data_IF_781859555646
#
_entry.id   IF_781859555646
#
_cell.length_a   1.000
_cell.length_b   1.000
_cell.length_c   1.000
_cell.angle_alpha   90.00
_cell.angle_beta   90.00
_cell.angle_gamma   90.00
#
_symmetry.space_group_name_H-M   'P 1'
#
loop_
_entity.id
_entity.type
_entity.pdbx_description
1 polymer ?
#
# COMPACT_ATOMS: atom_id res chain seq x y z
N UNK A 1 -31.37 -15.48 -35.36
CA UNK A 1 -30.13 -15.06 -35.39
C UNK A 1 -29.39 -13.84 -34.65
N UNK A 2 -29.91 -13.34 -34.52
CA UNK A 2 -29.65 -11.82 -33.39
C UNK A 2 -30.19 -12.23 -31.50
N UNK A 3 -31.13 -12.83 -31.57
CA UNK A 3 -31.30 -13.49 -30.21
C UNK A 3 -30.31 -14.20 -29.50
N UNK A 4 -30.01 -15.11 -30.26
CA UNK A 4 -28.95 -15.99 -29.71
C UNK A 4 -27.46 -15.35 -29.35
N UNK A 5 -27.15 -14.59 -30.28
CA UNK A 5 -26.05 -13.67 -29.95
C UNK A 5 -26.37 -12.60 -28.88
N UNK A 6 -27.30 -12.64 -28.42
CA UNK A 6 -27.29 -11.96 -27.16
C UNK A 6 -27.57 -12.69 -25.76
N UNK A 7 -28.13 -13.65 -25.86
CA UNK A 7 -27.58 -15.20 -24.91
C UNK A 7 -26.15 -15.15 -24.81
N UNK A 8 -25.38 -15.56 -25.52
CA UNK A 8 -24.03 -15.93 -25.20
C UNK A 8 -23.18 -14.86 -25.41
N UNK A 9 -23.49 -13.47 -25.27
CA UNK A 9 -22.95 -11.69 -24.74
C UNK A 9 -23.55 -11.92 -23.11
N UNK A 10 -24.65 -12.05 -22.87
CA UNK A 10 -25.31 -12.07 -21.34
C UNK A 10 -24.06 -12.85 -20.37
N UNK A 11 -24.03 -14.59 -21.23
CA UNK A 11 -23.47 -15.71 -20.47
C UNK A 11 -22.07 -15.54 -20.32
N UNK A 12 -21.08 -14.64 -21.90
CA UNK A 12 -19.84 -14.76 -21.62
C UNK A 12 -19.43 -13.26 -20.52
N UNK A 13 -20.46 -12.18 -20.31
CA UNK A 13 -20.20 -11.08 -19.44
C UNK A 13 -20.48 -12.09 -18.05
N UNK A 14 -21.34 -12.88 -17.37
CA UNK A 14 -21.68 -13.04 -16.41
C UNK A 14 -20.31 -13.91 -15.97
N UNK A 15 -19.93 -14.67 -17.01
CA UNK A 15 -18.50 -15.71 -16.75
C UNK A 15 -17.35 -15.07 -16.69
N UNK A 16 -17.16 -13.84 -17.15
CA UNK A 16 -15.98 -12.57 -17.17
C UNK A 16 -16.17 -12.26 -16.29
N UNK A 17 -17.46 -11.79 -15.43
CA UNK A 17 -17.82 -11.11 -14.17
C UNK A 17 -17.09 -11.85 -12.82
N UNK A 18 -17.68 -12.89 -13.29
CA UNK A 18 -17.34 -14.03 -11.96
C UNK A 18 -15.94 -14.45 -11.49
N UNK A 19 -15.35 -14.64 -13.26
CA UNK A 19 -13.77 -14.51 -13.24
C UNK A 19 -12.92 -13.60 -12.77
N UNK A 20 -13.12 -11.77 -12.43
CA UNK A 20 -13.09 -11.12 -12.27
C UNK A 20 -13.40 -10.68 -10.67
N UNK A 21 -14.54 -11.30 -10.39
CA UNK A 21 -14.95 -11.84 -8.74
C UNK A 21 -14.34 -12.54 -7.96
N UNK A 22 -13.39 -13.64 -8.90
CA UNK A 22 -12.62 -14.73 -7.90
C UNK A 22 -11.79 -14.19 -8.05
N UNK A 23 -10.98 -13.50 -8.98
CA UNK A 23 -9.72 -13.42 -9.15
C UNK A 23 -8.60 -12.60 -7.69
N UNK A 24 -8.83 -11.75 -7.32
CA UNK A 24 -8.39 -11.40 -5.60
C UNK A 24 -8.07 -12.28 -5.26
N UNK A 25 -9.11 -13.36 -4.91
CA UNK A 25 -9.06 -14.56 -4.06
C UNK A 25 -7.82 -15.75 -4.22
N UNK A 26 -7.89 -15.79 -5.56
CA UNK A 26 -7.15 -16.99 -6.26
C UNK A 26 -6.11 -16.53 -5.97
N UNK A 27 -5.38 -15.09 -6.53
CA UNK A 27 -4.38 -14.35 -6.43
C UNK A 27 -3.92 -14.23 -4.92
N UNK A 28 -4.49 -14.09 -4.14
CA UNK A 28 -4.23 -13.85 -2.48
C UNK A 28 -3.75 -15.70 -2.50
N UNK A 29 -4.41 -16.55 -2.28
CA UNK A 29 -4.20 -17.91 -2.30
C UNK A 29 -3.23 -18.19 -2.83
N UNK A 30 -3.18 -18.65 -3.91
CA UNK A 30 -1.51 -18.85 -5.15
C UNK A 30 -0.53 -17.78 -4.50
N UNK A 31 -0.39 -16.33 -4.33
CA UNK A 31 0.59 -15.62 -3.77
C UNK A 31 1.03 -16.37 -2.00
N UNK A 32 0.32 -16.52 -1.45
CA UNK A 32 0.61 -17.15 0.05
C UNK A 32 0.88 -18.68 -0.04
N UNK A 33 0.43 -19.71 -1.03
CA UNK A 33 1.08 -20.99 -1.36
C UNK A 33 2.74 -20.80 -1.77
N UNK A 34 2.69 -19.59 -2.79
CA UNK A 34 4.30 -19.37 -3.26
C UNK A 34 5.23 -19.09 -1.87
N UNK A 35 4.79 -18.30 -0.97
CA UNK A 35 5.74 -17.69 -0.38
C UNK A 35 6.20 -19.52 0.92
N UNK A 36 4.38 -19.80 1.11
CA UNK A 36 5.14 -20.94 1.90
C UNK A 36 5.98 -22.12 0.87
N UNK A 37 5.94 -22.33 -0.04
CA UNK A 37 6.72 -23.54 -1.50
C UNK A 37 8.01 -23.00 -1.17
N UNK A 38 8.14 -21.28 -1.49
CA UNK A 38 9.60 -21.06 -1.02
C UNK A 38 9.94 -20.88 0.15
N UNK A 39 9.82 -21.05 0.96
CA UNK A 39 10.30 -21.31 2.13
C UNK A 39 10.36 -22.40 2.62
N UNK A 40 8.93 -23.06 2.77
CA UNK A 40 9.36 -24.45 3.27
C UNK A 40 9.88 -25.71 2.20
N UNK A 41 9.82 -25.28 1.02
CA UNK A 41 10.37 -26.09 0.03
C UNK A 41 12.56 -25.62 0.06
N UNK A 42 12.86 -25.06 0.55
CA UNK A 42 14.28 -24.62 0.90
C UNK A 42 14.19 -24.94 2.05
N UNK A 43 13.45 -25.18 3.07
CA UNK A 43 13.84 -25.59 4.71
C UNK A 43 13.61 -26.86 4.74
N UNK A 44 12.14 -27.70 4.15
CA UNK A 44 12.63 -29.10 3.93
C UNK A 44 13.64 -30.06 3.90
N UNK A 45 14.35 -29.89 2.86
CA UNK A 45 15.45 -30.66 2.83
C UNK A 45 16.17 -30.29 4.33
N UNK A 46 16.56 -29.26 4.64
CA UNK A 46 17.91 -28.96 5.79
C UNK A 46 17.47 -29.85 7.27
N UNK A 47 15.74 -30.03 6.98
CA UNK A 47 15.62 -30.60 8.30
C UNK A 47 14.94 -32.31 8.44
N UNK A 48 14.56 -32.83 6.93
CA UNK A 48 14.14 -34.08 6.55
C UNK A 48 15.81 -34.73 6.68
N UNK A 49 17.08 -33.85 6.38
CA UNK A 49 18.17 -34.81 7.17
C UNK A 49 18.16 -35.05 8.54
N UNK A 50 17.71 -34.31 9.56
CA UNK A 50 17.81 -34.35 10.88
C UNK A 50 16.58 -35.10 11.41
N UNK A 51 15.55 -35.84 11.07
CA UNK A 51 14.47 -36.80 10.96
C UNK A 51 14.47 -38.04 11.24
N UNK A 52 14.11 -38.82 11.91
CA UNK A 52 13.90 -40.18 12.42
C UNK A 52 12.75 -40.08 10.40
N UNK A 53 12.87 -41.76 10.01
CA UNK A 53 12.30 -41.57 9.09
C UNK A 53 10.39 -41.78 9.28
N UNK A 54 10.26 -42.57 10.40
CA UNK A 54 8.97 -42.36 10.82
C UNK A 54 8.04 -41.33 10.56
N UNK A 55 8.53 -39.78 11.01
CA UNK A 55 7.79 -38.53 10.70
C UNK A 55 7.88 -38.36 9.08
N UNK A 56 8.71 -38.85 8.11
CA UNK A 56 8.44 -38.60 7.16
C UNK A 56 7.03 -38.84 6.11
N UNK A 57 6.51 -39.49 6.73
CA UNK A 57 5.19 -40.44 5.94
C UNK A 57 4.21 -40.60 6.42
N UNK A 58 4.20 -39.52 7.62
CA UNK A 58 2.41 -39.67 8.50
C UNK A 58 2.00 -38.38 8.01
N UNK A 59 0.81 -38.37 6.86
CA UNK A 59 -0.25 -36.77 6.27
C UNK A 59 -0.85 -36.95 7.19
N UNK A 60 -1.18 -37.05 8.02
CA UNK A 60 -1.55 -35.91 9.06
C UNK A 60 -1.17 -35.29 10.40
N UNK A 61 0.55 -35.49 9.80
CA UNK A 61 1.21 -34.06 9.97
C UNK A 61 1.66 -32.95 9.66
N UNK A 62 0.81 -32.69 8.26
CA UNK A 62 1.55 -31.45 7.24
C UNK A 62 1.05 -30.21 7.92
N UNK A 63 -0.69 -30.35 8.40
CA UNK A 63 -0.61 -29.09 9.58
C UNK A 63 0.48 -28.72 10.35
N UNK A 64 1.02 -29.31 10.71
CA UNK A 64 1.86 -29.17 11.85
C UNK A 64 3.21 -28.93 10.92
N UNK A 65 3.76 -29.39 9.84
CA UNK A 65 4.98 -29.21 8.99
C UNK A 65 4.44 -27.14 8.61
N UNK A 66 3.33 -27.24 8.04
CA UNK A 66 3.23 -25.90 7.51
C UNK A 66 3.25 -24.81 8.43
N UNK A 67 2.59 -25.00 9.67
CA UNK A 67 2.77 -24.52 10.95
C UNK A 67 4.20 -24.01 11.64
N UNK A 68 4.77 -25.61 11.41
CA UNK A 68 6.17 -25.10 11.63
C UNK A 68 6.68 -24.11 10.76
N UNK A 69 7.12 -24.46 9.22
CA UNK A 69 7.83 -23.69 8.15
C UNK A 69 6.94 -21.92 8.68
N UNK A 70 5.50 -21.87 8.96
CA UNK A 70 5.32 -20.42 8.81
C UNK A 70 6.14 -19.53 10.06
N UNK A 71 5.91 -20.68 11.36
CA UNK A 71 7.06 -20.18 12.57
C UNK A 71 8.18 -19.57 12.10
N UNK A 72 9.08 -20.47 11.34
CA UNK A 72 10.23 -20.45 11.00
C UNK A 72 10.52 -19.32 10.18
N UNK A 73 9.05 -19.09 8.91
CA UNK A 73 9.65 -17.36 7.95
C UNK A 73 9.33 -16.50 9.23
N UNK A 74 8.46 -16.46 10.24
CA UNK A 74 8.03 -15.28 10.95
C UNK A 74 9.85 -15.03 11.60
N UNK A 75 10.41 -16.12 12.37
CA UNK A 75 11.32 -15.63 13.33
C UNK A 75 12.40 -15.12 12.10
N UNK A 76 12.61 -15.74 11.11
CA UNK A 76 13.99 -15.21 9.99
C UNK A 76 13.28 -14.29 9.52
N UNK A 77 11.92 -13.71 9.53
CA UNK A 77 11.43 -12.46 9.46
C UNK A 77 12.30 -11.42 10.18
N UNK A 78 11.74 -11.47 11.32
CA UNK A 78 11.99 -11.26 12.83
C UNK A 78 13.39 -10.94 13.15
N UNK A 79 14.39 -11.89 12.79
CA UNK A 79 15.72 -11.46 12.62
C UNK A 79 16.28 -11.09 11.98
N UNK A 80 16.35 -11.19 10.95
CA UNK A 80 16.14 -9.76 9.34
C UNK A 80 16.12 -8.99 10.28
N UNK A 81 15.00 -8.09 10.41
CA UNK A 81 14.67 -6.94 11.39
C UNK A 81 15.77 -6.50 12.21
N UNK A 82 15.71 -7.31 13.01
CA UNK A 82 16.81 -7.51 14.33
C UNK A 82 17.87 -7.22 13.98
N UNK A 83 18.42 -7.81 13.10
CA UNK A 83 20.01 -7.65 12.55
C UNK A 83 20.28 -6.62 11.98
N UNK A 84 18.94 -5.89 10.89
CA UNK A 84 18.46 -4.47 10.31
C UNK A 84 19.27 -3.50 11.09
N UNK A 85 19.07 -3.37 12.36
CA UNK A 85 19.39 -2.41 13.62
C UNK A 85 21.37 -2.27 13.58
N UNK A 86 21.71 -3.43 13.25
CA UNK A 86 23.20 -3.36 13.18
C UNK A 86 23.96 -2.95 12.49
N UNK A 87 25.13 -1.95 12.32
CA UNK A 87 25.93 -2.01 11.23
C UNK A 87 26.22 -2.68 10.32
N UNK A 88 26.56 -3.89 10.66
CA UNK A 88 27.12 -5.02 10.16
C UNK A 88 25.66 -5.65 9.11
N UNK A 89 24.14 -5.74 9.75
CA UNK A 89 23.26 -5.77 9.32
C UNK A 89 23.08 -4.48 7.75
N UNK A 90 23.17 -3.76 8.30
CA UNK A 90 22.92 -2.79 7.01
C UNK A 90 23.86 -2.75 5.98
N UNK A 91 25.17 -3.05 5.92
CA UNK A 91 25.78 -3.59 4.76
C UNK A 91 25.80 -5.20 4.26
N UNK A 92 25.19 -6.32 4.78
CA UNK A 92 24.67 -7.67 4.29
C UNK A 92 23.33 -7.03 3.70
N UNK A 93 22.57 -6.25 3.84
CA UNK A 93 21.07 -5.70 2.87
C UNK A 93 21.88 -5.21 2.01
N UNK A 94 23.00 -3.78 1.81
CA UNK A 94 23.32 -3.87 0.71
C UNK A 94 24.35 -4.39 -0.35
N UNK A 95 24.34 -5.57 -0.11
CA UNK A 95 24.79 -6.68 -0.56
C UNK A 95 23.58 -7.52 -1.15
N UNK A 96 22.75 -7.97 -0.57
CA UNK A 96 21.66 -8.44 -1.28
C UNK A 96 21.12 -7.74 -1.69
N UNK A 97 20.55 -6.26 -1.70
CA UNK A 97 20.38 -5.51 -2.83
C UNK A 97 20.79 -5.61 -3.75
N UNK A 98 22.44 -5.47 -4.05
CA UNK A 98 22.93 -5.82 -5.15
C UNK A 98 22.74 -6.64 -5.86
N UNK A 99 23.25 -7.81 -5.25
CA UNK A 99 22.71 -9.20 -5.84
C UNK A 99 21.23 -9.48 -6.87
N UNK A 100 20.37 -8.50 -5.99
CA UNK A 100 18.95 -9.13 -6.73
C UNK A 100 18.66 -7.80 -7.67
N UNK A 101 19.54 -6.55 -7.95
CA UNK A 101 19.38 -5.08 -8.89
C UNK A 101 20.43 -6.31 -10.03
N UNK A 102 21.44 -7.00 -10.01
CA UNK A 102 22.40 -7.59 -11.14
C UNK A 102 21.49 -8.21 -11.53
N UNK A 103 20.42 -9.10 -11.61
CA UNK A 103 19.17 -9.72 -12.45
C UNK A 103 17.99 -9.31 -13.19
N UNK A 104 18.51 -9.29 -14.24
CA UNK A 104 17.45 -8.86 -15.40
C UNK A 104 16.23 -9.25 -15.03
N UNK A 105 14.91 -7.92 -14.89
CA UNK A 105 13.69 -8.12 -14.84
C UNK A 105 13.32 -8.20 -13.33
N UNK A 106 14.24 -8.89 -13.04
CA UNK A 106 13.58 -8.85 -11.20
C UNK A 106 14.15 -7.75 -10.59
N UNK A 107 15.15 -6.89 -10.98
CA UNK A 107 15.61 -5.47 -10.45
C UNK A 107 14.45 -4.68 -10.88
N UNK A 108 13.95 -4.56 -11.88
CA UNK A 108 12.61 -3.70 -11.25
C UNK A 108 11.25 -4.01 -10.98
N UNK A 109 11.10 -4.63 -10.48
CA UNK A 109 10.13 -5.74 -9.75
C UNK A 109 10.82 -5.24 -8.03
N UNK A 110 12.15 -5.51 -7.95
CA UNK A 110 12.38 -5.38 -6.85
C UNK A 110 12.16 -3.73 -6.57
N UNK A 111 12.66 -2.76 -7.40
CA UNK A 111 12.97 -1.60 -7.47
C UNK A 111 11.59 -0.73 -6.93
N UNK A 112 10.37 -1.27 -7.82
CA UNK A 112 9.28 -0.59 -7.65
C UNK A 112 8.54 -0.73 -5.83
N UNK A 113 8.81 -2.52 -5.30
CA UNK A 113 8.57 -2.81 -3.97
C UNK A 113 9.34 -2.00 -2.79
N UNK A 114 10.31 -1.75 -3.19
CA UNK A 114 11.38 -1.15 -2.72
C UNK A 114 11.07 0.11 -1.88
N UNK A 115 10.64 1.31 -3.26
CA UNK A 115 10.18 2.46 -3.54
C UNK A 115 8.77 2.20 -2.57
N UNK A 116 8.08 1.32 -2.61
CA UNK A 116 6.89 1.60 -2.03
C UNK A 116 7.14 1.92 -0.49
N UNK A 117 7.64 0.25 -0.41
CA UNK A 117 8.04 0.43 1.08
C UNK A 117 9.35 1.04 2.22
N UNK A 118 10.28 1.97 1.25
CA UNK A 118 10.77 3.34 1.22
C UNK A 118 10.14 4.40 1.35
N UNK A 119 9.59 4.30 0.33
CA UNK A 119 8.09 5.40 1.00
C UNK A 119 7.23 5.81 2.32
N UNK A 120 6.66 4.04 2.26
CA UNK A 120 5.39 4.40 3.40
C UNK A 120 6.19 4.00 4.47
N UNK A 121 7.58 3.23 4.91
CA UNK A 121 8.08 2.56 5.77
C UNK A 121 7.71 3.25 7.22
N UNK A 122 7.51 2.82 8.36
CA UNK A 122 7.65 3.19 9.75
C UNK A 122 8.65 3.94 10.18
N UNK A 123 10.15 4.10 9.23
CA UNK A 123 10.78 5.81 9.59
C UNK A 123 9.96 6.74 9.40
N UNK A 124 9.49 6.81 8.34
CA UNK A 124 8.40 8.02 8.18
C UNK A 124 7.41 8.42 8.55
N UNK A 125 6.97 7.87 9.93
CA UNK A 125 5.74 7.54 10.57
C UNK A 125 5.23 9.37 10.57
N UNK A 126 6.14 10.31 10.58
CA UNK A 126 6.22 11.66 10.62
C UNK A 126 5.86 12.59 9.23
N UNK A 127 6.69 11.57 7.95
CA UNK A 127 6.33 12.63 6.57
C UNK A 127 4.88 12.23 6.12
N UNK A 128 3.85 11.80 6.61
CA UNK A 128 2.62 11.61 6.25
C UNK A 128 1.25 11.60 7.30
N UNK A 129 1.56 12.62 8.40
CA UNK A 129 1.34 12.52 9.32
C UNK A 129 -0.28 12.50 9.28
N UNK A 130 -1.10 13.66 8.46
CA UNK A 130 -2.71 13.52 8.10
C UNK A 130 -3.20 13.81 6.24
N UNK A 131 -4.02 13.37 6.35
CA UNK A 131 -5.14 13.71 4.89
C UNK A 131 -5.22 15.26 5.07
N UNK A 132 -4.97 15.78 4.12
CA UNK A 132 -5.52 17.49 4.27
C UNK A 132 -5.83 17.92 2.50
N UNK A 133 -7.24 18.54 2.46
CA UNK A 133 -7.41 19.26 1.79
C UNK A 133 -6.81 20.83 1.79
N UNK A 134 -6.29 20.98 0.30
CA UNK A 134 -6.12 22.51 -0.14
C UNK A 134 -6.84 22.36 -1.53
N UNK A 135 -6.80 24.18 -2.20
CA UNK A 135 -7.12 24.30 -3.13
C UNK A 135 -5.92 24.43 -4.28
N UNK A 136 -6.19 24.00 -5.88
CA UNK A 136 -5.15 23.50 -6.59
C UNK A 136 -5.73 23.11 -7.58
N UNK A 137 -5.17 23.57 -9.15
CA UNK A 137 -4.21 24.42 -8.94
C UNK A 137 -4.88 26.25 -8.76
N UNK A 138 -5.79 26.01 -9.02
CA UNK A 138 -6.70 27.51 -8.59
C UNK A 138 -7.90 27.53 -7.17
N UNK A 139 -8.15 28.77 -7.01
CA UNK A 139 -9.54 29.14 -5.91
C UNK A 139 -10.56 28.14 -6.14
N UNK A 140 -11.42 27.36 -5.45
CA UNK A 140 -12.64 27.11 -5.23
C UNK A 140 -12.37 25.73 -5.94
N UNK A 141 -10.72 25.05 -6.13
CA UNK A 141 -10.82 23.23 -6.67
C UNK A 141 -10.40 22.84 -5.67
N UNK A 142 -10.29 21.66 -5.09
CA UNK A 142 -9.72 21.02 -4.49
C UNK A 142 -8.84 19.89 -4.69
N UNK A 143 -8.15 19.62 -4.24
CA UNK A 143 -7.43 17.75 -4.30
C UNK A 143 -7.01 18.08 -2.67
N UNK A 144 -6.91 16.42 -2.63
CA UNK A 144 -6.78 15.60 -1.12
C UNK A 144 -4.84 15.72 -1.26
N UNK A 145 -4.76 15.82 -0.38
CA UNK A 145 -3.11 15.48 -0.26
C UNK A 145 -3.00 15.03 1.22
N UNK A 146 -1.26 14.74 1.57
CA UNK A 146 -0.99 14.28 2.34
C UNK A 146 0.07 15.60 3.65
N UNK A 147 0.10 15.57 4.56
CA UNK A 147 0.74 16.68 5.33
C UNK A 147 1.98 15.96 5.44
N UNK A 148 3.42 16.28 4.70
CA UNK A 148 4.43 15.74 5.17
C UNK A 148 5.40 16.59 5.72
N UNK A 149 5.49 17.89 6.11
CA UNK A 149 6.48 18.63 6.96
C UNK A 149 5.49 19.83 7.68
N UNK A 150 5.93 20.44 8.96
CA UNK A 150 5.70 21.38 9.59
C UNK A 150 6.70 22.74 9.10
N UNK A 151 6.28 24.16 8.36
CA UNK A 151 7.46 25.29 7.99
C UNK A 151 8.91 25.07 8.45
N UNK A 152 9.60 24.28 7.66
CA UNK A 152 11.03 24.38 8.08
C UNK A 152 11.80 25.18 6.89
N UNK A 153 13.31 25.38 7.32
CA UNK A 153 14.17 25.88 6.31
C UNK A 153 14.00 27.03 5.35
N UNK A 154 14.86 27.52 4.61
CA UNK A 154 14.43 28.50 3.50
C UNK A 154 13.01 29.14 3.17
N UNK A 155 12.40 28.29 2.51
CA UNK A 155 11.33 28.36 1.87
C UNK A 155 10.13 29.04 2.96
N UNK A 156 10.34 28.57 4.44
CA UNK A 156 9.94 29.02 5.58
C UNK A 156 10.16 30.02 6.14
N UNK A 157 11.38 30.58 5.32
CA UNK A 157 12.26 31.89 6.11
C UNK A 157 12.06 32.96 5.11
N UNK A 158 11.73 32.58 3.43
CA UNK A 158 11.70 33.46 2.88
C UNK A 158 9.75 33.72 2.69
N UNK A 159 8.87 33.10 3.13
CA UNK A 159 7.75 33.59 3.48
C UNK A 159 7.45 34.30 4.66
N UNK A 160 5.95 35.62 4.37
CA UNK A 160 5.95 35.95 5.82
C UNK A 160 4.49 34.96 6.41
N UNK A 161 3.92 34.38 6.10
CA UNK A 161 3.10 33.55 6.75
C UNK A 161 3.61 32.02 7.28
N UNK A 162 3.24 31.31 8.12
CA UNK A 162 3.40 29.70 8.85
C UNK A 162 2.99 29.04 7.15
N UNK A 163 3.80 28.28 6.67
CA UNK A 163 3.72 27.24 5.58
C UNK A 163 3.72 25.89 5.91
N UNK A 164 3.18 25.01 5.18
CA UNK A 164 3.27 23.46 5.21
C UNK A 164 3.69 23.05 4.09
N UNK A 165 4.34 21.94 4.02
CA UNK A 165 4.16 21.10 3.17
C UNK A 165 3.64 19.60 2.65
N UNK A 166 2.81 19.97 1.85
CA UNK A 166 1.85 18.99 1.19
C UNK A 166 2.65 18.41 0.15
N UNK A 167 2.18 16.83 0.15
CA UNK A 167 1.99 16.12 -0.82
C UNK A 167 1.13 16.02 -1.93
N UNK A 168 0.41 16.21 -2.94
CA UNK A 168 -0.52 16.22 -3.93
C UNK A 168 -0.14 14.81 -4.86
N UNK A 169 -0.54 13.61 -4.28
CA UNK A 169 -0.21 12.39 -5.34
C UNK A 169 -1.04 12.70 -6.78
N UNK A 170 -0.87 12.15 -7.64
CA UNK A 170 -0.94 11.70 -9.19
C UNK A 170 -2.19 10.67 -8.75
N UNK A 171 -3.24 10.51 -9.55
CA UNK A 171 -3.95 9.29 -9.48
C UNK A 171 -3.96 8.88 -11.34
N UNK A 172 -4.47 7.36 -10.74
CA UNK A 172 -4.33 6.43 -10.00
C UNK A 172 -3.14 5.82 -9.21
N UNK A 173 -2.39 6.35 -10.02
CA UNK A 173 -0.68 5.91 -9.59
C UNK A 173 0.16 6.99 -8.18
N UNK A 174 -0.10 7.04 -7.40
CA UNK A 174 0.27 7.79 -6.24
C UNK A 174 1.99 8.06 -6.64
N UNK A 175 2.63 7.12 -6.83
CA UNK A 175 4.35 7.50 -6.93
C UNK A 175 4.72 8.59 -7.54
N UNK A 176 4.16 9.19 -8.01
CA UNK A 176 4.17 10.73 -8.76
C UNK A 176 3.09 11.98 -8.32
N UNK A 177 3.17 13.03 -7.95
CA UNK A 177 2.90 14.17 -7.59
C UNK A 177 3.29 15.48 -7.27
N UNK A 178 2.63 16.65 -6.68
CA UNK A 178 3.57 17.75 -6.72
C UNK A 178 3.91 17.39 -5.31
N UNK A 179 5.55 18.50 -5.19
CA UNK A 179 5.05 18.89 -3.18
C UNK A 179 4.69 20.46 -3.51
N UNK A 180 3.84 20.72 -2.74
CA UNK A 180 3.55 22.53 -2.43
C UNK A 180 3.20 22.68 -0.91
N UNK A 181 3.77 24.14 -1.16
CA UNK A 181 3.77 25.05 -0.30
C UNK A 181 2.79 25.76 0.15
N UNK A 182 1.97 25.33 1.36
CA UNK A 182 0.48 26.40 1.30
C UNK A 182 0.48 26.60 2.72
N UNK A 183 0.27 28.14 2.86
CA UNK A 183 0.02 28.86 4.28
C UNK A 183 -0.48 27.59 4.90
N UNK A 184 -0.49 28.00 6.29
CA UNK A 184 -1.43 26.73 7.19
C UNK A 184 -3.00 27.72 7.47
N UNK A 185 -3.36 28.50 6.83
CA UNK A 185 -4.75 28.84 6.92
C UNK A 185 -5.61 27.93 6.02
N UNK A 186 -4.63 27.71 4.63
CA UNK A 186 -5.26 27.51 3.34
C UNK A 186 -5.60 25.86 3.40
N UNK A 187 -4.93 25.27 4.36
CA UNK A 187 -5.03 23.85 5.11
C UNK A 187 -5.88 23.03 5.62
N UNK A 188 -7.04 22.32 4.99
CA UNK A 188 -8.12 21.86 5.61
C UNK A 188 -8.02 20.36 6.08
N UNK A 189 -7.87 20.22 7.28
CA UNK A 189 -7.61 18.88 7.62
C UNK A 189 -9.05 17.90 7.51
N UNK A 190 -8.89 16.62 6.94
CA UNK A 190 -9.54 15.80 7.27
C UNK A 190 -9.80 14.83 8.18
N UNK A 191 -10.99 14.11 8.89
CA UNK A 191 -10.42 13.29 9.75
C UNK A 191 -10.46 11.62 9.19
N UNK A 192 -10.13 11.60 7.71
CA UNK A 192 -10.13 10.24 7.15
C UNK A 192 -8.72 9.63 7.44
N UNK A 193 -8.47 8.63 7.17
CA UNK A 193 -7.05 7.42 7.77
C UNK A 193 -6.17 8.19 6.33
N UNK A 194 -5.02 7.92 6.76
CA UNK A 194 -4.00 8.23 5.32
C UNK A 194 -4.73 6.99 4.30
N UNK A 195 -4.89 5.85 5.18
CA UNK A 195 -4.98 4.25 4.44
C UNK A 195 -6.20 5.16 3.23
N UNK A 196 -6.97 5.56 3.71
CA UNK A 196 -8.77 5.98 3.30
C UNK A 196 -8.61 7.02 1.69
N UNK A 197 -7.78 7.67 2.40
CA UNK A 197 -7.29 9.00 1.80
C UNK A 197 -6.14 8.23 0.23
N UNK A 198 -5.57 7.34 0.59
CA UNK A 198 -5.13 6.58 -0.54
C UNK A 198 -5.87 5.85 -1.18
N UNK A 199 -6.83 5.07 -0.69
CA UNK A 199 -8.02 4.53 -0.94
C UNK A 199 -8.24 4.97 -2.60
N UNK A 200 -9.04 6.46 -1.89
CA UNK A 200 -9.67 7.40 -2.81
C UNK A 200 -8.85 8.14 -3.78
N UNK A 201 -7.41 8.07 -3.64
CA UNK A 201 -6.75 8.36 -5.06
C UNK A 201 -6.74 7.25 -5.64
N UNK A 202 -6.40 5.88 -5.27
CA UNK A 202 -5.81 5.15 -6.37
C UNK A 202 -7.23 4.51 -7.39
N UNK A 203 -8.17 4.86 -6.48
CA UNK A 203 -9.37 4.58 -7.05
C UNK A 203 -9.60 5.27 -8.11
N UNK A 204 -9.46 6.74 -7.96
CA UNK A 204 -9.98 8.03 -8.80
C UNK A 204 -11.07 8.48 -8.39
N UNK A 205 -11.26 8.64 -7.14
CA UNK A 205 -12.77 9.03 -6.76
C UNK A 205 -13.50 7.53 -6.76
N UNK A 206 -13.48 6.47 -7.16
CA UNK A 206 -14.71 5.25 -7.52
C UNK A 206 -15.00 4.81 -6.07
N UNK A 207 -14.03 5.01 -5.21
CA UNK A 207 -14.04 4.12 -3.61
C UNK A 207 -13.95 5.33 -2.47
N UNK A 208 -15.12 6.05 -2.14
CA UNK A 208 -14.80 6.92 -1.20
C UNK A 208 -15.17 6.42 0.38
N UNK A 209 -14.78 6.58 1.10
CA UNK A 209 -14.58 5.89 2.44
C UNK A 209 -15.84 6.45 3.43
N UNK A 210 -16.06 5.18 3.96
CA UNK A 210 -17.35 5.83 4.76
C UNK A 210 -17.00 6.68 5.85
N UNK A 211 -18.15 7.78 5.50
CA UNK A 211 -17.73 8.93 6.88
C UNK A 211 -19.10 8.46 7.06
N UNK A 212 -19.33 8.73 8.99
CA UNK A 212 -20.38 9.39 9.34
C UNK A 212 -20.89 10.65 8.90
N UNK A 213 -21.77 10.50 8.42
CA UNK A 213 -22.26 11.67 8.21
C UNK A 213 -22.45 12.74 8.56
N UNK A 214 -22.10 13.75 9.25
CA UNK A 214 -22.19 15.03 9.81
C UNK A 214 -23.73 15.64 9.18
N UNK A 215 -24.25 15.56 10.83
CA UNK A 215 -25.84 15.66 11.42
C UNK A 215 -25.82 17.48 10.36
N UNK A 216 -26.44 17.00 9.64
CA UNK A 216 -27.05 18.37 8.46
C UNK A 216 -27.74 19.36 9.17
N UNK A 217 -26.42 20.45 9.76
CA UNK A 217 -26.42 21.83 10.05
C UNK A 217 -26.61 22.60 8.69
N UNK A 218 -27.81 23.09 8.33
CA UNK A 218 -27.79 23.93 7.42
C UNK A 218 -27.73 24.93 6.82
N UNK A 219 -27.52 24.62 5.52
CA UNK A 219 -27.70 25.36 4.28
C UNK A 219 -28.01 26.91 4.69
N UNK A 220 -27.38 27.88 4.22
CA UNK A 220 -27.85 29.18 4.97
C UNK A 220 -28.08 29.89 3.47
N UNK A 221 -29.46 29.43 2.83
CA UNK A 221 -29.61 30.30 1.64
C UNK A 221 -31.27 29.68 1.66
N UNK A 222 -32.19 30.75 1.87
CA UNK A 222 -32.24 31.99 0.79
C UNK A 222 -33.31 32.98 1.85
N UNK A 223 -32.81 34.00 2.34
CA UNK A 223 -33.83 35.29 2.35
C UNK A 223 -33.49 36.44 1.12
N UNK A 224 -34.34 36.18 0.05
CA UNK A 224 -34.42 37.31 -0.24
C UNK A 224 -35.85 37.86 -0.70
N UNK A 225 -36.07 39.19 -0.51
CA UNK A 225 -36.69 40.33 -0.44
C UNK A 225 -38.15 40.27 -1.02
N UNK A 226 -39.26 40.18 -0.74
CA UNK A 226 -40.00 41.21 -1.13
C UNK A 226 -40.73 41.59 -0.31
#
# INVERSE_FOLDING_TARGET
MAEDKSKIITFRNALLTGLILLAPLVISLWALSQIIDIVGGNVRPIFVVFLPDFLKHASHLNLLWDALSTLIVLLMVALLGYVSRYVFGKYLLSVGERMMLGIPGVSAVYNTVKQIVDTFGAQKRNLFSKVVMIEFPRKDTWVIAFLTSEGRGEPQAKTPQKISTVFVPTTPNPTSGFLILVPDTDIKELDMSVGDGMKLIISGGGVVPNWPAATSGTSPTEKIEE
#
